data_IF_996903432079
#
_entry.id   IF_996903432079
#
_cell.length_a   1.000
_cell.length_b   1.000
_cell.length_c   1.000
_cell.angle_alpha   90.00
_cell.angle_beta   90.00
_cell.angle_gamma   90.00
#
_symmetry.space_group_name_H-M   'P 1'
#
loop_
_entity.id
_entity.type
_entity.pdbx_description
1 polymer ?
#
# COMPACT_ATOMS: atom_id res chain seq x y z
N UNK A 1 -25.39 29.54 0.41
CA UNK A 1 -25.96 27.81 1.35
C UNK A 1 -25.98 26.85 0.73
N UNK A 2 -25.10 25.89 0.90
CA UNK A 2 -24.05 26.20 1.84
C UNK A 2 -22.61 25.55 0.83
N UNK A 3 -22.07 26.07 1.21
CA UNK A 3 -20.00 25.78 0.71
C UNK A 3 -19.81 24.74 1.53
N UNK A 4 -20.09 23.48 2.15
CA UNK A 4 -19.12 22.88 2.95
C UNK A 4 -17.86 22.24 2.60
N UNK A 5 -17.04 23.18 3.34
CA UNK A 5 -15.67 22.72 3.57
C UNK A 5 -14.81 21.59 3.10
N UNK A 6 -14.71 22.00 2.32
CA UNK A 6 -13.40 21.27 1.00
C UNK A 6 -12.11 21.33 2.07
N UNK A 7 -12.10 21.00 3.40
CA UNK A 7 -10.71 20.95 4.16
C UNK A 7 -9.75 20.08 3.57
N UNK A 8 -8.66 20.70 2.40
CA UNK A 8 -7.13 19.86 1.91
C UNK A 8 -6.97 19.40 3.13
N UNK A 9 -6.96 17.59 3.41
CA UNK A 9 -6.03 17.30 4.59
C UNK A 9 -4.45 17.47 3.67
N UNK A 10 -3.87 18.56 4.54
CA UNK A 10 -2.44 18.85 4.42
C UNK A 10 -1.97 17.20 4.88
N UNK A 11 -1.14 16.70 3.58
CA UNK A 11 -0.49 15.61 3.33
C UNK A 11 0.75 16.30 4.22
N UNK A 12 1.42 15.92 4.92
CA UNK A 12 2.52 16.85 5.21
C UNK A 12 3.52 16.80 4.11
N UNK A 13 4.15 17.95 3.74
CA UNK A 13 5.17 17.97 2.84
C UNK A 13 5.99 17.58 3.06
N UNK A 14 6.30 16.22 2.96
CA UNK A 14 8.21 15.88 3.10
C UNK A 14 9.05 16.68 2.43
N UNK A 15 9.53 17.28 3.55
CA UNK A 15 10.49 18.65 3.11
C UNK A 15 11.93 17.02 2.74
N UNK A 16 12.61 17.83 1.90
CA UNK A 16 13.46 16.72 2.11
C UNK A 16 14.49 16.95 2.98
N UNK A 17 15.01 16.05 3.61
CA UNK A 17 15.69 16.39 5.24
C UNK A 17 14.98 16.38 6.40
N UNK A 18 13.68 16.62 6.36
CA UNK A 18 13.14 15.91 7.70
C UNK A 18 13.35 14.53 8.17
N UNK A 19 14.38 14.74 9.22
CA UNK A 19 14.36 13.30 10.03
C UNK A 19 12.85 12.87 10.25
N UNK A 20 12.29 11.62 9.07
CA UNK A 20 11.24 11.05 10.20
C UNK A 20 11.15 11.19 11.48
N UNK A 21 11.13 11.52 12.55
CA UNK A 21 11.45 10.54 13.93
C UNK A 21 10.51 9.40 13.70
N UNK A 22 10.68 8.38 14.23
CA UNK A 22 9.99 7.74 14.56
C UNK A 22 8.64 7.59 15.40
N UNK A 23 7.40 7.21 15.63
CA UNK A 23 5.81 7.44 15.54
C UNK A 23 6.01 7.12 17.39
N UNK A 24 6.25 8.34 18.22
CA UNK A 24 6.19 8.06 19.49
C UNK A 24 4.87 7.26 20.20
N UNK A 25 4.95 5.82 21.12
CA UNK A 25 3.50 5.03 21.09
C UNK A 25 2.90 4.27 20.04
N UNK A 26 4.11 4.06 19.12
CA UNK A 26 3.24 3.08 17.63
C UNK A 26 3.94 1.83 18.61
N UNK A 27 3.41 0.93 18.03
CA UNK A 27 3.84 -0.81 17.88
C UNK A 27 4.80 -0.82 17.05
N UNK A 28 6.07 -0.80 17.17
CA UNK A 28 7.06 -1.07 16.28
C UNK A 28 7.06 -2.48 14.95
N UNK A 29 7.00 -1.70 13.52
CA UNK A 29 7.18 -2.85 12.55
C UNK A 29 8.01 -4.16 13.06
N UNK A 30 7.71 -5.14 13.55
CA UNK A 30 8.66 -6.24 13.35
C UNK A 30 8.69 -7.25 12.89
N UNK A 31 9.72 -7.58 12.04
CA UNK A 31 9.11 -9.05 11.06
C UNK A 31 9.47 -10.23 12.02
N UNK A 32 8.56 -10.76 11.74
CA UNK A 32 8.43 -12.65 12.66
C UNK A 32 9.03 -13.42 11.08
N UNK A 33 10.12 -13.63 11.42
CA UNK A 33 10.98 -14.66 10.36
C UNK A 33 12.27 -15.55 10.77
N UNK A 34 12.45 -16.75 10.08
CA UNK A 34 13.60 -17.84 10.38
C UNK A 34 14.46 -17.21 9.08
N UNK A 35 14.28 -15.97 8.16
CA UNK A 35 15.65 -15.83 7.13
C UNK A 35 15.99 -14.77 7.75
N UNK A 36 17.31 -14.59 7.46
CA UNK A 36 18.59 -13.60 7.65
C UNK A 36 18.36 -12.89 6.34
N UNK A 37 18.47 -11.40 5.92
CA UNK A 37 19.24 -10.98 4.82
C UNK A 37 20.38 -11.85 4.39
N UNK A 38 20.27 -12.61 2.66
CA UNK A 38 21.77 -13.05 2.43
C UNK A 38 22.32 -12.69 0.93
N UNK A 39 22.98 -12.94 0.82
CA UNK A 39 23.05 -12.41 -0.72
C UNK A 39 23.40 -10.87 -0.80
N UNK A 40 22.80 -10.35 -2.12
CA UNK A 40 22.90 -8.64 -2.65
C UNK A 40 22.04 -8.37 -1.52
N UNK A 41 20.91 -8.87 -0.41
CA UNK A 41 20.15 -8.04 0.11
C UNK A 41 20.63 -7.12 1.14
N UNK A 42 21.67 -7.49 2.08
CA UNK A 42 21.82 -6.87 2.94
C UNK A 42 22.82 -5.26 2.47
N UNK A 43 23.11 -5.31 1.24
CA UNK A 43 23.40 -3.42 0.75
C UNK A 43 22.72 -3.28 0.00
N UNK A 44 21.82 -4.15 -0.94
CA UNK A 44 20.15 -3.03 -1.23
C UNK A 44 19.78 -2.45 -0.28
N UNK A 45 19.63 -3.24 1.09
CA UNK A 45 18.46 -2.43 2.53
C UNK A 45 19.53 -1.16 2.60
N UNK A 46 20.63 -1.85 3.11
CA UNK A 46 21.42 -0.63 3.40
C UNK A 46 21.26 0.57 2.49
N UNK A 47 21.88 0.63 1.43
CA UNK A 47 21.49 1.58 0.30
C UNK A 47 19.91 2.53 0.22
N UNK A 48 18.77 1.54 0.11
CA UNK A 48 17.78 1.85 0.61
C UNK A 48 17.13 2.63 1.22
N UNK A 49 17.57 2.17 2.55
CA UNK A 49 17.37 3.25 4.26
C UNK A 49 17.76 4.37 3.85
N UNK A 50 19.39 4.29 3.46
CA UNK A 50 20.52 5.46 3.31
C UNK A 50 19.64 6.72 2.67
N UNK A 51 19.58 6.25 1.55
CA UNK A 51 18.83 6.66 0.21
C UNK A 51 17.58 7.89 1.25
N UNK A 52 17.01 7.01 1.34
CA UNK A 52 15.04 7.16 2.88
C UNK A 52 15.72 8.47 3.63
N UNK A 53 16.86 8.24 4.40
CA UNK A 53 17.02 9.18 5.64
C UNK A 53 17.80 9.87 4.71
N UNK A 54 18.60 10.46 3.97
CA UNK A 54 18.84 11.14 3.12
C UNK A 54 18.02 12.43 2.14
N UNK A 55 16.83 12.08 2.41
CA UNK A 55 15.45 12.54 1.82
C UNK A 55 15.04 12.20 0.49
N UNK A 56 16.05 11.65 -0.27
CA UNK A 56 15.19 10.98 -1.40
C UNK A 56 13.82 10.73 -2.04
N UNK A 57 13.58 11.25 -2.91
CA UNK A 57 11.96 10.67 -2.68
C UNK A 57 11.91 10.07 -3.65
N UNK A 58 12.50 9.05 -4.63
CA UNK A 58 13.00 8.18 -5.80
C UNK A 58 13.97 7.37 -5.89
N UNK A 59 13.61 5.82 -5.16
CA UNK A 59 14.57 5.30 -5.53
C UNK A 59 14.09 4.09 -6.46
N UNK A 60 15.03 3.12 -6.95
CA UNK A 60 14.84 2.03 -7.82
C UNK A 60 15.70 0.82 -7.55
N UNK A 61 14.63 -0.41 -6.56
CA UNK A 61 15.44 -1.83 -6.71
C UNK A 61 15.37 -2.72 -7.78
N UNK A 62 16.66 -2.85 -8.48
CA UNK A 62 17.00 -3.23 -9.76
C UNK A 62 17.03 -4.66 -8.79
N UNK A 63 16.50 -6.19 -9.05
CA UNK A 63 16.25 -6.94 -8.27
C UNK A 63 15.88 -8.35 -9.37
N UNK A 64 16.51 -9.07 -9.60
CA UNK A 64 15.87 -10.32 -10.31
C UNK A 64 15.03 -11.19 -9.92
N UNK A 65 14.05 -11.87 -10.94
CA UNK A 65 13.20 -12.34 -10.17
C UNK A 65 13.96 -13.64 -9.23
N UNK A 66 13.22 -14.19 -8.41
CA UNK A 66 13.66 -14.68 -7.05
C UNK A 66 14.51 -14.38 -5.83
N UNK A 67 15.04 -13.19 -6.37
CA UNK A 67 15.77 -12.55 -5.35
C UNK A 67 15.41 -12.02 -3.40
N UNK A 68 14.25 -12.33 -3.63
CA UNK A 68 13.41 -12.48 -2.24
C UNK A 68 13.14 -10.57 -2.32
N UNK A 69 13.02 -9.82 -3.33
CA UNK A 69 12.33 -8.85 -3.25
C UNK A 69 11.60 -7.93 -2.45
N UNK A 70 10.46 -8.71 -2.02
CA UNK A 70 9.54 -8.67 -0.79
C UNK A 70 9.88 -8.60 0.29
N UNK A 71 10.96 -9.42 0.99
CA UNK A 71 11.73 -9.61 1.80
C UNK A 71 12.72 -8.47 2.22
N UNK A 72 13.25 -8.22 0.88
CA UNK A 72 13.96 -6.90 1.02
C UNK A 72 13.34 -5.42 1.33
N UNK A 73 12.17 -5.52 0.52
CA UNK A 73 11.56 -4.22 1.28
C UNK A 73 10.53 -4.22 2.43
N UNK A 74 10.50 -5.61 3.09
CA UNK A 74 10.09 -6.02 4.53
C UNK A 74 10.93 -5.27 5.28
N UNK A 75 12.20 -5.43 5.20
CA UNK A 75 13.45 -5.18 5.83
C UNK A 75 13.36 -3.76 5.95
N UNK A 76 13.41 -2.62 4.58
CA UNK A 76 13.55 -1.78 4.37
C UNK A 76 12.26 -0.87 5.74
N UNK A 77 11.18 -1.60 5.24
CA UNK A 77 10.02 -1.28 6.22
C UNK A 77 10.18 -1.19 7.45
N UNK A 78 10.76 -2.42 8.23
CA UNK A 78 11.67 -2.63 9.63
C UNK A 78 11.91 -1.49 10.15
N UNK A 79 13.27 -1.23 8.77
CA UNK A 79 14.58 -0.30 9.61
C UNK A 79 14.07 1.12 9.50
N UNK A 80 12.93 1.60 9.05
CA UNK A 80 12.14 2.91 8.64
C UNK A 80 11.70 3.20 9.48
N UNK A 81 10.77 2.20 10.32
CA UNK A 81 9.69 2.30 11.26
C UNK A 81 8.29 3.24 10.60
N UNK A 82 8.24 3.34 9.04
CA UNK A 82 7.40 4.08 8.37
C UNK A 82 6.24 3.23 7.80
N UNK A 83 4.81 3.51 7.72
CA UNK A 83 3.67 3.08 7.21
C UNK A 83 3.92 3.40 5.29
N UNK A 84 3.69 2.07 5.12
CA UNK A 84 3.79 1.88 3.75
C UNK A 84 2.48 1.93 3.07
N UNK A 85 2.48 2.62 1.51
CA UNK A 85 1.92 1.73 0.86
C UNK A 85 2.15 0.85 -0.90
N UNK A 86 1.91 -0.19 -0.94
CA UNK A 86 2.55 -1.06 -1.97
C UNK A 86 1.11 -1.34 -2.88
N UNK A 87 1.92 -0.95 -3.73
CA UNK A 87 1.09 -0.60 -5.27
C UNK A 87 1.06 -2.03 -6.03
N UNK A 88 0.28 -2.86 -6.02
CA UNK A 88 0.25 -3.78 -7.57
C UNK A 88 -0.53 -3.53 -8.49
N UNK A 89 0.33 -3.93 -9.81
CA UNK A 89 -0.60 -3.84 -11.05
C UNK A 89 -1.92 -4.32 -11.35
N UNK A 90 -2.09 -5.43 -10.39
CA UNK A 90 -3.16 -6.32 -10.44
C UNK A 90 -3.88 -7.39 -9.19
N UNK A 91 -4.94 -7.60 -8.97
CA UNK A 91 -5.37 -8.23 -7.97
C UNK A 91 -4.46 -9.46 -7.35
N UNK A 92 -4.17 -10.73 -8.43
CA UNK A 92 -3.23 -11.71 -7.92
C UNK A 92 -2.08 -11.37 -7.06
N UNK A 93 -1.52 -10.66 -8.05
CA UNK A 93 0.00 -10.04 -7.60
C UNK A 93 -0.26 -9.59 -6.17
N UNK A 94 -1.42 -8.06 -5.73
CA UNK A 94 -2.03 -7.67 -4.52
C UNK A 94 -1.93 -8.54 -3.50
N UNK A 95 -2.95 -10.05 -3.73
CA UNK A 95 -3.19 -10.92 -3.30
C UNK A 95 -1.89 -11.51 -2.45
N UNK A 96 -1.20 -12.31 -3.18
CA UNK A 96 0.34 -12.63 -3.15
C UNK A 96 1.10 -11.91 -2.10
N UNK A 97 0.94 -10.44 -2.30
CA UNK A 97 1.91 -9.67 -1.61
C UNK A 97 1.18 -9.50 -0.19
N UNK A 98 0.12 -9.22 -0.65
CA UNK A 98 -0.67 -9.40 1.19
C UNK A 98 -0.57 -10.39 2.25
N UNK A 99 -0.57 -11.39 1.70
CA UNK A 99 -0.10 -12.95 2.26
C UNK A 99 1.62 -12.56 2.55
N UNK A 100 2.26 -12.51 2.10
CA UNK A 100 3.75 -12.53 2.54
C UNK A 100 4.42 -11.38 3.30
N UNK A 101 3.46 -10.07 3.01
CA UNK A 101 3.28 -9.01 4.52
C UNK A 101 2.46 -9.44 5.36
N UNK A 102 1.41 -10.00 5.40
CA UNK A 102 0.80 -10.86 6.53
C UNK A 102 2.00 -11.76 7.48
N UNK A 103 2.48 -12.45 6.78
CA UNK A 103 3.35 -13.35 7.23
C UNK A 103 4.81 -13.25 8.41
N UNK A 104 4.86 -11.67 7.17
CA UNK A 104 6.07 -11.08 7.67
C UNK A 104 5.85 -10.33 9.32
N UNK A 105 4.93 -9.43 8.99
CA UNK A 105 4.20 -8.53 9.97
C UNK A 105 3.13 -8.82 10.74
N UNK A 106 3.15 -9.82 11.63
CA UNK A 106 1.56 -10.69 11.81
C UNK A 106 1.40 -9.95 13.19
N UNK A 107 1.88 -8.68 13.85
CA UNK A 107 1.76 -8.35 14.83
C UNK A 107 1.20 -7.08 14.62
N UNK A 108 1.55 -6.52 13.04
CA UNK A 108 1.23 -4.97 12.73
C UNK A 108 -0.19 -4.96 12.00
N UNK A 109 -0.48 -3.29 11.63
CA UNK A 109 -1.39 -3.68 10.82
C UNK A 109 -1.62 -3.71 9.02
N UNK A 110 -1.06 -4.85 8.57
CA UNK A 110 -1.45 -5.44 7.62
C UNK A 110 -2.80 -5.54 6.77
N UNK A 111 -3.33 -4.26 5.85
CA UNK A 111 -4.38 -4.37 5.21
C UNK A 111 -4.55 -4.19 3.34
N UNK A 112 -5.33 -4.45 3.10
CA UNK A 112 -5.58 -5.04 1.50
C UNK A 112 -6.70 -4.22 0.85
N UNK A 113 -6.38 -3.39 0.18
CA UNK A 113 -6.91 -1.83 -0.70
C UNK A 113 -7.21 -2.52 -2.04
N UNK A 114 -8.21 -3.02 -2.60
CA UNK A 114 -8.33 -3.42 -4.30
C UNK A 114 -9.94 -3.02 -4.30
N UNK A 115 -10.32 -3.37 -5.51
CA UNK A 115 -11.34 -2.93 -6.23
C UNK A 115 -12.52 -4.35 -5.56
N UNK A 116 -13.52 -3.58 -5.28
CA UNK A 116 -14.63 -4.62 -4.06
C UNK A 116 -15.30 -5.35 -5.11
N UNK A 117 -15.33 -4.81 -6.70
CA UNK A 117 -16.31 -4.79 -7.55
C UNK A 117 -15.38 -6.43 -8.11
N UNK A 118 -15.98 -7.94 -8.09
CA UNK A 118 -15.88 -9.46 -8.62
C UNK A 118 -16.47 -8.73 -9.86
N UNK A 119 -17.30 -8.44 -10.48
CA UNK A 119 -17.87 -8.11 -12.20
C UNK A 119 -18.13 -6.57 -11.65
N UNK A 120 -17.52 -5.58 -12.96
CA UNK A 120 -18.18 -4.12 -13.14
C UNK A 120 -17.98 -3.76 -14.92
N UNK A 121 -19.44 -3.59 -15.33
CA UNK A 121 -19.66 -3.08 -16.69
C UNK A 121 -19.85 -1.53 -16.70
N UNK A 122 -19.00 -0.66 -16.82
CA UNK A 122 -19.53 0.58 -16.86
C UNK A 122 -20.30 0.88 -18.05
N UNK A 123 -20.85 2.05 -17.54
CA UNK A 123 -22.27 2.61 -18.27
C UNK A 123 -21.68 3.42 -19.28
N UNK A 124 -21.98 2.72 -20.42
CA UNK A 124 -21.47 3.48 -22.29
C UNK A 124 -22.92 3.58 -22.75
N UNK A 125 -21.72 4.75 -23.87
CA UNK A 125 -23.10 4.49 -25.40
C UNK A 125 -22.00 4.35 -26.54
N UNK A 126 -22.64 3.37 -27.07
CA UNK A 126 -21.02 2.98 -28.30
C UNK A 126 -22.14 3.51 -29.86
N UNK A 127 -22.12 4.69 -30.43
CA UNK A 127 -22.31 5.23 -31.80
C UNK A 127 -22.74 4.54 -32.54
N UNK A 128 -21.50 3.65 -32.90
CA UNK A 128 -21.66 3.41 -33.92
C UNK A 128 -22.70 1.94 -34.17
N UNK A 129 -23.29 1.42 -33.19
CA UNK A 129 -24.77 0.56 -33.31
C UNK A 129 -25.65 1.25 -32.75
N UNK A 130 -25.44 2.54 -32.30
CA UNK A 130 -26.82 3.33 -31.57
C UNK A 130 -27.05 2.27 -29.74
N UNK A 131 -26.15 1.72 -29.53
CA UNK A 131 -26.24 1.30 -28.49
C UNK A 131 -25.77 1.93 -27.04
N UNK A 132 -27.05 1.93 -26.27
CA UNK A 132 -27.01 1.91 -24.60
C UNK A 132 -26.49 0.70 -24.15
N UNK A 133 -25.75 0.49 -23.48
CA UNK A 133 -24.98 -0.65 -22.50
C UNK A 133 -25.19 0.14 -20.63
N UNK A 134 -26.67 -0.57 -20.01
CA UNK A 134 -26.39 -0.18 -18.59
C UNK A 134 -25.22 -0.35 -17.95
N UNK A 135 -25.20 0.14 -16.52
CA UNK A 135 -24.10 -0.11 -15.83
C UNK A 135 -24.58 -1.51 -15.04
N UNK A 136 -23.82 -2.58 -14.97
CA UNK A 136 -24.14 -3.71 -14.13
C UNK A 136 -22.85 -4.02 -13.20
N UNK A 137 -23.00 -4.67 -12.29
CA UNK A 137 -21.75 -4.87 -11.47
C UNK A 137 -22.11 -6.25 -10.03
N UNK A 138 -20.92 -6.73 -9.85
CA UNK A 138 -21.50 -7.27 -8.38
C UNK A 138 -20.26 -7.63 -7.73
N UNK A 139 -20.82 -7.10 -6.10
CA UNK A 139 -19.79 -6.62 -5.00
C UNK A 139 -19.38 -7.40 -4.30
N UNK A 140 -18.16 -7.81 -4.01
CA UNK A 140 -17.43 -8.66 -2.79
C UNK A 140 -17.69 -8.09 -1.62
N UNK A 141 -18.63 -8.35 -0.80
CA UNK A 141 -18.63 -7.86 0.41
C UNK A 141 -17.80 -7.98 1.77
N UNK A 142 -16.44 -9.32 1.34
CA UNK A 142 -14.98 -9.29 1.97
C UNK A 142 -14.46 -8.72 1.60
N UNK A 143 -14.36 -8.02 0.16
CA UNK A 143 -13.13 -7.49 0.11
C UNK A 143 -13.70 -5.83 0.24
N UNK A 144 -14.93 -5.23 0.43
CA UNK A 144 -15.85 -4.05 1.01
C UNK A 144 -14.97 -4.19 2.32
N UNK A 145 -15.70 -5.20 3.10
CA UNK A 145 -14.97 -4.96 4.75
C UNK A 145 -13.64 -4.70 5.01
N UNK A 146 -12.80 -5.70 4.12
CA UNK A 146 -11.14 -5.33 4.09
C UNK A 146 -10.59 -3.67 3.77
N UNK A 147 -11.45 -3.13 2.77
CA UNK A 147 -11.17 -1.47 2.50
C UNK A 147 -11.72 -0.63 4.02
N UNK A 148 -12.75 -0.95 4.54
CA UNK A 148 -13.37 -0.32 5.54
C UNK A 148 -11.97 -0.39 6.80
N UNK A 149 -11.73 -1.46 7.14
CA UNK A 149 -10.55 -2.01 7.71
C UNK A 149 -9.50 -0.83 7.34
N UNK A 150 -8.96 -1.05 6.60
CA UNK A 150 -7.85 -0.38 5.67
C UNK A 150 -8.11 0.89 5.98
N UNK A 151 -9.21 2.15 5.86
CA UNK A 151 -9.52 3.28 5.58
C UNK A 151 -9.43 3.66 7.30
N UNK A 152 -10.11 2.85 8.20
CA UNK A 152 -9.90 3.02 9.31
C UNK A 152 -8.73 2.72 10.44
N UNK A 153 -7.68 1.66 9.45
CA UNK A 153 -6.54 1.71 10.43
C UNK A 153 -5.21 2.62 10.06
N UNK A 154 -5.76 3.82 8.44
CA UNK A 154 -4.95 4.67 8.58
C UNK A 154 -5.35 6.07 9.60
N UNK A 155 -6.48 5.92 10.20
CA UNK A 155 -6.61 6.84 11.44
C UNK A 155 -6.51 6.59 12.92
N UNK A 156 -6.64 4.94 13.11
CA UNK A 156 -5.88 4.42 13.88
C UNK A 156 -4.61 3.98 14.52
N UNK A 157 -4.15 3.39 13.51
CA UNK A 157 -2.93 2.94 13.56
C UNK A 157 -1.84 3.08 12.46
N UNK A 158 -0.59 3.25 13.27
CA UNK A 158 1.00 4.12 12.96
C UNK A 158 1.89 2.76 12.27
N UNK A 159 1.38 1.76 12.58
CA UNK A 159 2.09 0.26 12.36
C UNK A 159 1.39 0.03 10.94
N UNK A 160 1.27 0.31 9.60
CA UNK A 160 0.20 0.20 9.05
C UNK A 160 1.12 -0.24 7.35
N UNK A 161 1.07 -1.25 7.22
CA UNK A 161 1.22 -1.81 5.56
C UNK A 161 -0.13 -1.93 4.71
N UNK A 162 -0.17 -0.65 3.79
CA UNK A 162 -1.79 -1.00 2.75
C UNK A 162 -1.11 -2.16 1.81
N UNK A 163 -1.61 -3.14 1.17
CA UNK A 163 -1.74 -3.42 -0.11
C UNK A 163 -2.52 -3.20 -0.80
N UNK A 164 -2.11 -2.20 -2.28
CA UNK A 164 -3.48 -1.77 -2.78
C UNK A 164 -2.82 -2.16 -4.67
N UNK A 165 -4.28 -1.87 -5.20
CA UNK A 165 -4.40 -1.87 -6.59
C UNK A 165 -4.52 -0.24 -6.55
N UNK A 166 -4.62 -0.22 -8.11
CA UNK A 166 -4.76 1.27 -8.56
C UNK A 166 -6.57 1.69 -8.18
N UNK A 167 -7.01 1.10 -6.87
CA UNK A 167 -8.23 1.27 -6.80
C UNK A 167 -7.96 2.40 -5.33
N UNK A 168 -6.40 2.33 -4.82
CA UNK A 168 -6.06 3.58 -3.95
C UNK A 168 -6.34 5.16 -4.50
N UNK A 169 -5.85 5.36 -6.13
CA UNK A 169 -6.25 6.93 -6.30
C UNK A 169 -7.69 7.25 -6.93
N UNK A 170 -8.63 6.28 -7.04
CA UNK A 170 -10.15 6.60 -7.07
C UNK A 170 -10.26 6.95 -5.51
N UNK A 171 -11.67 7.65 -5.24
CA UNK A 171 -12.21 8.07 -3.97
C UNK A 171 -12.53 7.16 -3.49
N UNK A 172 -13.03 6.82 -1.81
CA UNK A 172 -13.00 5.57 -0.75
C UNK A 172 -14.71 6.81 -0.89
N UNK A 173 -15.31 5.68 -1.80
CA UNK A 173 -17.43 6.62 -1.67
C UNK A 173 -17.56 6.22 -0.20
#
# INVERSE_FOLDING_TARGET
>A
MSDELFMPVLAPKITPGSTIKPFEGAIPFKINSEFEPSGDQPAAIAKLVEGLENGLSDQVLLGVTGSGKTFTMAQVIQATQRPALILAPNKTLAAQLYGEMKAFFPDNAVEYFVSYYDYYQPEAYVPRTDTFIEKDSSINEQIDRMRHSATRAIFERKDLIIVASVSCIYGIG
#
